data_IF_546923679517
#
_entry.id   IF_546923679517
#
_cell.length_a   1.000
_cell.length_b   1.000
_cell.length_c   1.000
_cell.angle_alpha   90.00
_cell.angle_beta   90.00
_cell.angle_gamma   90.00
#
_symmetry.space_group_name_H-M   'P 1'
#
loop_
_entity.id
_entity.type
_entity.pdbx_description
1 polymer ?
#
# COMPACT_ATOMS: atom_id res chain seq x y z
N UNK A 1 9.27 -0.05 11.14
CA UNK A 1 8.03 -0.51 10.08
C UNK A 1 8.50 -0.60 8.68
N UNK A 2 9.22 0.25 8.48
CA UNK A 2 9.95 0.27 6.74
C UNK A 2 10.65 -1.08 6.31
N UNK A 3 10.78 -1.60 7.53
CA UNK A 3 11.90 -2.70 7.35
C UNK A 3 10.73 -3.83 6.86
N UNK A 4 9.48 -3.62 7.86
CA UNK A 4 8.43 -4.69 7.41
C UNK A 4 7.98 -4.11 5.86
N UNK A 5 7.87 -3.41 5.59
CA UNK A 5 7.21 -3.02 3.87
C UNK A 5 8.28 -3.52 3.44
N UNK A 6 9.84 -3.42 3.18
CA UNK A 6 10.49 -3.86 2.39
C UNK A 6 10.61 -5.20 2.29
N UNK A 7 10.37 -5.92 3.32
CA UNK A 7 10.42 -7.38 3.56
C UNK A 7 9.03 -7.91 2.95
N UNK A 8 8.25 -7.63 3.39
CA UNK A 8 6.78 -7.89 2.79
C UNK A 8 6.61 -8.12 1.12
N UNK A 9 7.21 -6.89 0.13
CA UNK A 9 7.66 -6.05 -1.19
C UNK A 9 8.24 -6.71 -1.78
N UNK A 10 9.53 -7.39 -0.99
CA UNK A 10 10.32 -8.71 -1.27
C UNK A 10 10.20 -9.88 -1.64
N UNK A 11 9.28 -10.66 -0.77
CA UNK A 11 8.81 -11.58 -0.62
C UNK A 11 7.51 -11.93 -1.33
N UNK A 12 6.62 -11.24 -1.19
CA UNK A 12 5.08 -11.17 -2.40
C UNK A 12 5.19 -10.99 -3.74
N UNK A 13 5.78 -10.24 -3.98
CA UNK A 13 6.32 -9.43 -5.05
C UNK A 13 7.29 -9.34 -5.85
N UNK A 14 8.33 -10.01 -5.20
CA UNK A 14 10.14 -9.81 -5.70
C UNK A 14 10.56 -8.54 -6.00
N UNK A 15 9.91 -7.19 -5.56
CA UNK A 15 10.58 -5.96 -6.09
C UNK A 15 11.46 -5.25 -4.63
N UNK A 16 12.37 -4.43 -5.04
CA UNK A 16 13.22 -3.62 -4.17
C UNK A 16 12.54 -2.38 -4.44
N UNK A 17 12.31 -1.87 -3.21
CA UNK A 17 11.75 -0.30 -3.03
C UNK A 17 12.69 0.56 -2.03
N UNK A 18 12.02 2.02 -2.40
CA UNK A 18 13.02 3.16 -1.42
C UNK A 18 12.45 4.10 -1.09
N UNK A 19 12.35 5.11 -0.58
CA UNK A 19 12.03 6.56 -0.02
C UNK A 19 10.86 6.14 0.74
N UNK A 20 10.46 4.95 1.77
CA UNK A 20 9.64 4.66 2.08
C UNK A 20 9.12 5.99 3.09
N UNK A 21 7.75 5.81 2.91
CA UNK A 21 6.93 7.63 3.55
C UNK A 21 5.89 6.24 4.54
N UNK A 22 5.61 6.89 5.50
CA UNK A 22 4.41 6.65 6.12
C UNK A 22 3.49 8.15 5.66
N UNK A 23 2.04 7.61 5.38
CA UNK A 23 0.68 8.12 5.00
C UNK A 23 -0.47 8.07 6.16
N UNK A 24 -0.70 7.14 6.54
CA UNK A 24 -1.74 6.76 7.17
C UNK A 24 -1.42 5.80 8.16
N UNK A 25 -2.85 5.64 9.03
CA UNK A 25 -3.62 4.53 10.33
C UNK A 25 -4.33 4.33 10.33
N UNK A 26 -5.43 2.94 9.72
CA UNK A 26 -6.80 2.93 9.89
C UNK A 26 -6.67 1.62 11.20
N UNK A 27 -7.36 1.46 11.95
CA UNK A 27 -8.30 0.40 12.49
C UNK A 27 -9.03 -0.23 11.88
N UNK A 28 -8.39 -2.04 11.61
CA UNK A 28 -8.82 -2.58 11.70
C UNK A 28 -9.33 -3.50 12.16
N UNK A 29 -10.57 -3.78 12.56
CA UNK A 29 -11.36 -4.71 13.46
C UNK A 29 -11.43 -6.17 12.96
N UNK A 30 -10.80 -7.15 13.68
CA UNK A 30 -10.28 -8.69 13.76
C UNK A 30 -9.51 -8.59 13.05
N UNK A 31 -8.76 -9.09 13.89
CA UNK A 31 -9.00 -9.44 15.80
C UNK A 31 -8.68 -8.75 16.51
N UNK A 32 -7.54 -7.72 16.17
CA UNK A 32 -7.42 -6.38 16.53
C UNK A 32 -6.13 -5.56 15.79
N UNK A 33 -6.41 -5.66 15.01
CA UNK A 33 -5.03 -5.34 13.53
C UNK A 33 -4.93 -3.56 13.69
N UNK A 34 -3.68 -2.95 13.43
CA UNK A 34 -3.73 -1.71 13.08
C UNK A 34 -3.00 -1.24 11.27
N UNK A 35 -3.61 -1.25 10.35
CA UNK A 35 -3.35 -1.17 9.06
C UNK A 35 -2.60 0.09 9.11
N UNK A 36 -1.54 0.31 8.32
CA UNK A 36 -0.83 1.46 8.21
C UNK A 36 -0.17 1.90 6.64
N UNK A 37 -0.63 2.64 6.04
CA UNK A 37 -0.10 3.19 4.86
C UNK A 37 1.25 3.72 4.81
N UNK A 38 2.19 3.20 3.69
CA UNK A 38 3.15 3.85 3.19
C UNK A 38 3.15 3.66 1.63
N UNK A 39 3.93 4.94 1.64
CA UNK A 39 4.09 5.27 -0.08
C UNK A 39 5.67 4.36 -0.38
N UNK A 40 6.19 4.54 -1.37
CA UNK A 40 7.20 3.60 -1.74
C UNK A 40 7.84 4.38 -3.22
N UNK A 41 9.23 4.30 -3.51
CA UNK A 41 9.31 4.08 -4.93
C UNK A 41 10.24 3.07 -5.21
N UNK A 42 9.28 2.21 -6.61
CA UNK A 42 10.56 1.09 -7.12
C UNK A 42 11.63 1.51 -7.44
N UNK A 43 13.16 0.23 -6.87
CA UNK A 43 14.34 0.70 -6.56
C UNK A 43 14.48 -0.58 -8.08
N UNK A 44 14.47 -1.69 -7.84
CA UNK A 44 14.77 -2.66 -8.65
C UNK A 44 14.12 -3.82 -8.45
N UNK A 45 14.70 -4.84 -9.15
CA UNK A 45 13.68 -6.28 -9.09
C UNK A 45 13.00 -6.26 -10.46
N UNK A 46 12.18 -7.78 -10.36
CA UNK A 46 11.02 -8.43 -11.57
C UNK A 46 9.99 -8.74 -10.79
N UNK A 47 8.59 -8.57 -11.06
CA UNK A 47 7.51 -9.40 -10.52
C UNK A 47 8.04 -10.34 -10.55
N UNK A 48 8.05 -11.52 -9.15
CA UNK A 48 7.55 -12.57 -8.67
C UNK A 48 7.16 -12.64 -8.07
N UNK A 49 5.57 -13.41 -8.02
CA UNK A 49 4.52 -13.30 -7.26
C UNK A 49 4.97 -14.47 -6.25
N UNK A 50 4.72 -14.93 -5.03
CA UNK A 50 4.33 -15.57 -3.76
C UNK A 50 3.32 -16.11 -3.88
N UNK A 51 2.82 -16.98 -4.91
CA UNK A 51 1.29 -18.11 -4.85
C UNK A 51 0.77 -18.38 -4.02
N UNK A 52 1.34 -18.57 -2.49
CA UNK A 52 0.34 -18.57 -1.68
C UNK A 52 -0.05 -17.49 -1.40
N UNK A 53 0.00 -16.08 -1.78
CA UNK A 53 -0.57 -15.18 -1.23
C UNK A 53 -0.98 -14.54 -1.73
N UNK A 54 -0.23 -14.28 -3.83
CA UNK A 54 -1.18 -12.98 -4.20
C UNK A 54 -1.35 -14.13 -5.33
N UNK A 55 -2.16 -13.78 -5.98
CA UNK A 55 -2.68 -14.45 -7.41
C UNK A 55 -1.95 -13.99 -8.54
N UNK A 56 -2.67 -12.49 -8.87
CA UNK A 56 -1.65 -11.76 -9.67
C UNK A 56 -0.90 -10.27 -9.17
N UNK A 57 0.25 -9.86 -9.45
CA UNK A 57 0.49 -8.66 -9.52
C UNK A 57 1.26 -7.95 -11.15
N UNK A 58 0.88 -6.57 -11.08
CA UNK A 58 1.47 -6.11 -12.26
C UNK A 58 1.34 -4.38 -11.88
N UNK A 59 2.31 -3.92 -12.67
CA UNK A 59 2.64 -2.37 -13.20
C UNK A 59 1.15 -1.84 -13.70
N UNK A 60 0.91 -0.75 -13.24
CA UNK A 60 -0.54 -0.12 -13.84
C UNK A 60 0.18 1.72 -13.87
N UNK A 61 -0.23 2.19 -15.22
CA UNK A 61 -0.68 3.32 -15.14
C UNK A 61 -1.60 4.11 -14.63
N UNK A 62 -1.33 5.34 -14.53
CA UNK A 62 -2.47 5.78 -13.65
C UNK A 62 -3.59 6.10 -13.88
N UNK A 63 -3.80 6.05 -15.22
CA UNK A 63 -4.96 6.32 -16.24
C UNK A 63 -6.17 5.00 -16.80
N UNK A 64 -5.08 3.71 -16.56
CA UNK A 64 -5.32 2.35 -17.16
C UNK A 64 -5.30 1.16 -15.11
N UNK A 65 -5.94 2.00 -14.73
CA UNK A 65 -6.23 1.32 -13.50
C UNK A 65 -7.67 -0.20 -13.82
N UNK A 66 -7.18 -1.74 -13.50
CA UNK A 66 -8.31 -2.49 -12.70
C UNK A 66 -9.36 -1.97 -12.21
N UNK A 67 -10.32 -3.05 -12.11
CA UNK A 67 -10.95 -2.36 -10.61
C UNK A 67 -10.46 -2.10 -9.28
N UNK A 68 -10.42 -0.99 -8.57
CA UNK A 68 -9.94 -0.63 -7.55
C UNK A 68 -10.80 -1.04 -6.07
N UNK A 69 -10.22 -1.08 -5.03
CA UNK A 69 -11.54 -1.03 -4.13
C UNK A 69 -11.95 0.21 -4.03
N UNK A 70 -12.48 -0.46 -2.94
CA UNK A 70 -14.00 0.58 -2.84
C UNK A 70 -14.05 1.90 -1.58
N UNK A 71 -14.39 3.05 -1.96
CA UNK A 71 -14.40 4.30 -1.29
C UNK A 71 -14.72 3.99 0.03
N UNK A 72 -13.34 4.57 1.26
CA UNK A 72 -13.54 4.43 2.60
C UNK A 72 -12.64 3.75 2.95
N UNK A 73 -11.82 2.17 2.20
CA UNK A 73 -10.81 1.38 2.47
C UNK A 73 -9.83 2.13 2.21
N UNK A 74 -8.57 1.93 3.56
CA UNK A 74 -7.23 2.75 3.27
C UNK A 74 -6.31 2.89 2.11
N UNK A 75 -7.05 1.54 1.42
CA UNK A 75 -5.95 0.97 0.12
C UNK A 75 -7.06 2.16 -1.17
N UNK A 76 -8.17 2.85 -0.80
CA UNK A 76 -8.45 3.42 -2.14
C UNK A 76 -7.85 4.89 -1.97
N UNK A 77 -7.91 4.80 -0.57
CA UNK A 77 -7.01 6.37 -0.35
C UNK A 77 -6.08 6.44 -0.59
N UNK A 78 -5.03 5.16 0.27
CA UNK A 78 -3.43 5.10 -0.63
C UNK A 78 -3.58 5.67 -2.57
N UNK A 79 -4.38 4.92 -3.01
CA UNK A 79 -4.05 5.14 -4.77
C UNK A 79 -4.40 6.32 -4.78
N UNK A 80 -5.65 7.32 -4.24
CA UNK A 80 -6.50 8.35 -4.83
C UNK A 80 -4.83 9.53 -4.12
N UNK A 81 -4.24 9.42 -2.97
CA UNK A 81 -3.19 9.93 -2.86
C UNK A 81 -1.95 10.09 -3.94
N UNK A 82 -1.70 8.93 -4.24
CA UNK A 82 -0.82 8.52 -5.24
C UNK A 82 -1.13 9.62 -6.73
N UNK A 83 -2.16 9.17 -6.92
CA UNK A 83 -2.79 9.66 -8.58
C UNK A 83 -2.89 11.02 -8.41
N UNK A 84 -3.60 11.67 -7.09
CA UNK A 84 -4.25 13.26 -7.26
C UNK A 84 -3.52 13.67 -6.29
N UNK A 85 -2.36 13.65 -5.41
CA UNK A 85 -2.09 13.84 -3.83
C UNK A 85 -2.93 14.25 -2.80
N UNK A 86 -4.28 13.60 -2.93
CA UNK A 86 -5.29 13.60 -1.88
C UNK A 86 -4.85 13.56 -0.67
N UNK A 87 -5.27 13.99 0.36
CA UNK A 87 -4.59 13.91 1.70
C UNK A 87 -5.45 12.15 2.23
N UNK A 88 -4.76 11.13 2.63
CA UNK A 88 -4.85 10.20 3.37
C UNK A 88 -5.05 10.24 4.45
N UNK A 89 -6.86 9.96 5.24
CA UNK A 89 -7.43 10.39 6.42
C UNK A 89 -6.47 9.65 7.26
N UNK A 90 -5.96 9.87 8.23
CA UNK A 90 -5.18 9.29 9.37
C UNK A 90 -6.32 9.22 10.57
N UNK A 91 -7.41 8.17 10.98
CA UNK A 91 -7.66 8.79 12.04
C UNK A 91 -7.25 8.66 13.27
N UNK A 92 -5.51 8.57 13.43
CA UNK A 92 -4.95 8.92 14.57
C UNK A 92 -4.97 9.71 14.93
N UNK A 93 -5.42 11.26 14.08
CA UNK A 93 -5.14 12.90 14.84
C UNK A 93 -6.48 13.19 14.53
N UNK A 94 -7.32 12.24 14.62
CA UNK A 94 -8.79 12.66 15.30
C UNK A 94 -9.28 12.59 16.61
N UNK A 95 -7.77 11.92 17.61
CA UNK A 95 -7.87 11.78 19.15
C UNK A 95 -7.10 12.69 19.58
N UNK A 96 -6.08 13.37 18.56
CA UNK A 96 -5.20 14.85 19.63
C UNK A 96 -6.47 16.03 19.29
#
# INVERSE_FOLDING_TARGET
>A
MEEAVRRETLEEVGLQIKNIQYLASQPWPFPSNLMMAFKAEYHAGEIQIQENELSDAQFFKFDQFPEIPFKGSIAYAMIQHVMHGTPVADDSKEWL
#
